data_IF_425093722145
#
_entry.id   IF_425093722145
#
_cell.length_a   1.000
_cell.length_b   1.000
_cell.length_c   1.000
_cell.angle_alpha   90.00
_cell.angle_beta   90.00
_cell.angle_gamma   90.00
#
_symmetry.space_group_name_H-M   'P 1'
#
loop_
_entity.id
_entity.type
_entity.pdbx_description
1 polymer ?
#
# COMPACT_ATOMS: atom_id res chain seq x y z
N UNK A 1 -18.16 -17.27 27.04
CA UNK A 1 -18.57 -16.01 25.14
C UNK A 1 -17.50 -15.07 25.35
N UNK A 2 -16.75 -15.05 26.17
CA UNK A 2 -15.70 -13.42 26.10
C UNK A 2 -14.54 -13.65 25.05
N UNK A 3 -14.53 -14.75 24.72
CA UNK A 3 -12.88 -14.93 23.70
C UNK A 3 -12.94 -14.49 22.31
N UNK A 4 -14.50 -14.58 21.68
CA UNK A 4 -14.23 -14.39 20.58
C UNK A 4 -14.23 -12.89 20.08
N UNK A 5 -14.45 -12.01 20.90
CA UNK A 5 -14.05 -10.33 20.51
C UNK A 5 -12.79 -10.23 20.67
N UNK A 6 -11.81 -10.87 22.15
CA UNK A 6 -10.59 -10.60 21.73
C UNK A 6 -9.72 -10.94 20.88
N UNK A 7 -10.10 -12.20 20.25
CA UNK A 7 -9.25 -12.84 19.35
C UNK A 7 -9.57 -11.91 17.71
N UNK A 8 -10.65 -11.41 17.92
CA UNK A 8 -10.94 -10.46 16.53
C UNK A 8 -10.37 -9.42 16.23
N UNK A 9 -10.18 -8.80 17.21
CA UNK A 9 -9.41 -7.40 18.01
C UNK A 9 -7.96 -7.51 17.45
N UNK A 10 -6.92 -8.89 18.22
CA UNK A 10 -5.61 -8.78 17.66
C UNK A 10 -5.14 -9.50 16.48
N UNK A 11 -6.09 -10.20 15.82
CA UNK A 11 -5.85 -10.79 14.06
C UNK A 11 -6.02 -9.39 13.40
N UNK A 12 -7.00 -7.96 13.52
CA UNK A 12 -7.22 -6.80 13.48
C UNK A 12 -5.57 -5.80 13.11
N UNK A 13 -4.94 -5.97 14.35
CA UNK A 13 -3.83 -5.05 14.15
C UNK A 13 -2.80 -5.81 13.09
N UNK A 14 -2.98 -7.44 13.35
CA UNK A 14 -1.81 -8.06 12.27
C UNK A 14 -2.09 -7.60 10.92
N UNK A 15 -3.03 -7.73 10.66
CA UNK A 15 -4.01 -7.01 9.35
C UNK A 15 -2.99 -5.87 8.99
N UNK A 16 -3.22 -5.41 9.75
CA UNK A 16 -3.12 -3.19 9.44
C UNK A 16 -1.56 -3.28 9.18
N UNK A 17 -0.95 -3.94 10.09
CA UNK A 17 0.90 -4.06 10.37
C UNK A 17 1.50 -4.61 9.11
N UNK A 18 0.84 -6.20 8.48
CA UNK A 18 0.93 -6.43 7.33
C UNK A 18 0.88 -5.77 6.16
N UNK A 19 0.24 -4.69 6.16
CA UNK A 19 -0.86 -4.00 5.05
C UNK A 19 0.26 -3.16 4.46
N UNK A 20 0.79 -2.26 5.72
CA UNK A 20 1.86 -1.28 6.18
C UNK A 20 3.22 -1.45 5.62
N UNK A 21 3.42 -3.33 6.26
CA UNK A 21 4.62 -3.48 5.60
C UNK A 21 4.53 -3.79 4.24
N UNK A 22 4.00 -4.19 3.92
CA UNK A 22 3.78 -4.27 2.28
C UNK A 22 3.86 -3.07 1.21
N UNK A 23 3.15 -2.36 1.27
CA UNK A 23 2.99 -0.90 1.09
C UNK A 23 4.52 -0.02 1.15
N UNK A 24 4.95 0.10 2.26
CA UNK A 24 6.41 0.42 3.08
C UNK A 24 7.51 -0.52 1.69
N UNK A 25 7.60 -1.70 1.83
CA UNK A 25 8.29 -2.52 1.11
C UNK A 25 8.25 -2.35 -0.71
N UNK A 26 7.10 -2.18 -1.40
CA UNK A 26 6.45 -1.83 -2.06
C UNK A 26 7.41 -0.37 -2.51
N UNK A 27 7.08 0.32 -1.84
CA UNK A 27 7.59 1.91 -1.95
C UNK A 27 8.82 2.13 -1.97
N UNK A 28 9.67 1.58 -1.16
CA UNK A 28 11.45 1.21 -1.19
C UNK A 28 11.63 0.99 -2.51
N UNK A 29 11.01 -0.36 -3.32
CA UNK A 29 11.15 -1.04 -4.56
C UNK A 29 11.25 0.08 -5.60
N UNK A 30 10.02 1.01 -5.27
CA UNK A 30 9.84 1.77 -6.54
C UNK A 30 11.21 2.76 -6.24
N UNK A 31 11.79 3.22 -5.27
CA UNK A 31 12.61 3.98 -4.98
C UNK A 31 14.14 3.87 -5.19
N UNK A 32 14.24 2.46 -4.86
CA UNK A 32 15.47 1.93 -5.99
C UNK A 32 15.43 1.54 -6.80
N UNK A 33 14.20 1.26 -7.91
CA UNK A 33 14.49 1.04 -9.33
C UNK A 33 14.56 -0.45 -9.37
N UNK A 34 14.24 -1.47 -8.33
CA UNK A 34 13.69 -2.45 -8.48
C UNK A 34 12.83 -3.04 -8.94
N UNK A 35 11.72 -2.36 -8.88
CA UNK A 35 10.55 -2.36 -9.98
C UNK A 35 10.26 -1.14 -10.23
N UNK A 36 9.45 -1.27 -11.42
CA UNK A 36 8.66 0.15 -11.86
C UNK A 36 7.39 -0.05 -12.59
N UNK A 37 6.91 1.35 -12.61
CA UNK A 37 5.32 1.11 -12.63
C UNK A 37 5.14 1.23 -14.25
N UNK A 38 4.53 0.10 -14.74
CA UNK A 38 4.26 -0.28 -15.79
C UNK A 38 3.41 -0.04 -16.63
N UNK A 39 2.10 0.78 -16.56
CA UNK A 39 0.81 1.11 -16.59
C UNK A 39 -0.31 1.34 -15.83
N UNK A 40 -1.44 1.61 -16.28
CA UNK A 40 -2.99 2.18 -15.67
C UNK A 40 -3.98 0.64 -15.90
N UNK A 41 -4.82 0.46 -15.25
CA UNK A 41 -5.54 -0.43 -15.38
C UNK A 41 -7.10 0.14 -14.94
N UNK A 42 -7.69 0.48 -15.88
CA UNK A 42 -9.17 1.20 -15.71
C UNK A 42 -10.19 0.27 -15.40
N UNK A 43 -10.62 0.74 -14.42
CA UNK A 43 -12.03 -0.26 -14.12
C UNK A 43 -13.28 0.93 -14.09
N UNK A 44 -14.54 0.05 -14.13
CA UNK A 44 -15.36 1.31 -13.60
C UNK A 44 -15.95 2.37 -12.57
N UNK A 45 -15.14 1.25 -11.61
CA UNK A 45 -15.19 2.17 -10.34
C UNK A 45 -14.03 3.50 -10.62
N UNK A 46 -12.96 2.94 -11.20
CA UNK A 46 -11.93 4.06 -11.25
C UNK A 46 -10.24 3.37 -11.93
N UNK A 47 -9.19 3.72 -11.27
CA UNK A 47 -8.32 2.67 -11.88
C UNK A 47 -6.89 2.27 -10.88
N UNK A 48 -6.15 0.98 -11.26
CA UNK A 48 -5.11 0.50 -10.37
C UNK A 48 -3.82 1.04 -11.41
N UNK A 49 -3.21 1.56 -10.75
CA UNK A 49 -1.18 1.40 -11.53
C UNK A 49 -0.96 0.83 -10.75
N UNK A 50 -0.08 -0.22 -12.50
CA UNK A 50 0.94 -1.38 -11.96
C UNK A 50 2.05 -1.06 -11.80
N UNK A 51 2.90 -2.09 -11.06
CA UNK A 51 4.31 -1.92 -11.69
C UNK A 51 4.96 -3.68 -11.40
N UNK A 52 6.39 -3.56 -11.83
CA UNK A 52 6.27 -4.64 -12.31
C UNK A 52 8.13 -4.88 -12.08
N UNK A 53 9.01 -6.02 -11.97
CA UNK A 53 10.67 -6.34 -12.23
C UNK A 53 10.98 -6.99 -12.07
N UNK A 54 12.35 -7.24 -11.88
CA UNK A 54 12.96 -8.49 -11.99
C UNK A 54 12.38 -9.54 -10.72
N UNK A 55 12.16 -8.91 -9.25
CA UNK A 55 11.69 -9.76 -8.46
C UNK A 55 9.99 -10.57 -8.75
N UNK A 56 9.74 -9.81 -9.65
CA UNK A 56 7.88 -10.23 -10.74
C UNK A 56 8.44 -11.17 -11.20
N UNK A 57 9.41 -11.06 -12.15
CA UNK A 57 9.60 -12.32 -13.18
C UNK A 57 9.33 -11.00 -14.57
N UNK A 58 9.33 -9.85 -14.05
CA UNK A 58 8.89 -8.60 -15.19
C UNK A 58 10.79 -8.15 -15.80
N UNK A 59 10.30 -7.26 -16.61
CA UNK A 59 11.56 -6.38 -17.00
C UNK A 59 11.23 -5.02 -16.39
N UNK A 60 12.57 -4.60 -16.10
CA UNK A 60 12.16 -3.36 -15.97
C UNK A 60 12.12 -2.26 -16.72
N UNK A 61 10.96 -1.21 -16.71
CA UNK A 61 10.67 -0.87 -17.90
C UNK A 61 11.81 0.88 -17.67
N UNK A 62 11.94 1.12 -19.03
CA UNK A 62 13.09 2.70 -19.31
C UNK A 62 12.40 2.90 -20.16
N UNK A 63 12.28 4.41 -19.97
CA UNK A 63 12.01 5.69 -21.19
C UNK A 63 12.78 4.86 -22.54
N UNK A 64 12.14 5.20 -23.65
CA UNK A 64 12.70 5.74 -25.02
C UNK A 64 13.72 6.79 -24.90
N UNK A 65 13.31 7.78 -24.37
CA UNK A 65 14.06 9.19 -24.64
C UNK A 65 14.60 9.52 -22.73
N UNK A 66 15.73 10.26 -22.88
CA UNK A 66 16.05 10.90 -21.01
C UNK A 66 14.71 11.48 -20.43
N UNK A 67 13.86 12.60 -21.63
CA UNK A 67 12.75 12.63 -20.84
C UNK A 67 11.74 11.57 -20.22
N UNK A 68 11.53 10.77 -21.11
CA UNK A 68 10.54 9.95 -20.67
C UNK A 68 11.24 8.89 -19.90
N UNK A 69 12.43 8.79 -19.58
CA UNK A 69 13.01 8.12 -18.41
C UNK A 69 12.77 8.88 -16.63
N UNK A 70 13.00 10.54 -17.06
CA UNK A 70 12.78 10.95 -16.00
C UNK A 70 11.19 11.04 -15.31
N UNK A 71 10.50 11.20 -16.36
CA UNK A 71 8.87 11.30 -16.19
C UNK A 71 8.70 9.70 -15.40
N UNK A 72 9.20 8.93 -16.14
CA UNK A 72 8.82 7.46 -15.15
C UNK A 72 9.30 7.46 -13.59
N UNK A 73 10.14 7.78 -13.61
CA UNK A 73 11.26 7.80 -12.19
C UNK A 73 10.40 9.30 -11.60
N UNK A 74 9.65 10.23 -11.41
CA UNK A 74 8.57 10.74 -11.19
C UNK A 74 7.32 10.19 -10.99
N UNK A 75 7.05 9.32 -11.51
CA UNK A 75 6.00 8.86 -11.33
C UNK A 75 6.07 7.22 -10.51
N UNK A 76 7.09 6.69 -10.16
CA UNK A 76 8.02 5.70 -9.35
C UNK A 76 7.79 7.02 -8.03
N UNK A 77 8.85 7.71 -7.78
CA UNK A 77 8.68 8.38 -6.97
C UNK A 77 7.39 8.91 -6.26
N UNK A 78 6.55 9.68 -6.82
CA UNK A 78 5.08 10.70 -6.70
C UNK A 78 4.74 8.93 -6.04
N UNK A 79 4.39 7.39 -6.99
CA UNK A 79 3.61 6.66 -6.48
C UNK A 79 4.43 6.20 -4.79
N UNK A 80 5.72 5.78 -4.59
CA UNK A 80 6.49 5.35 -3.58
C UNK A 80 6.13 6.41 -2.29
N UNK A 81 5.71 7.52 -2.30
CA UNK A 81 5.20 8.59 -1.61
C UNK A 81 3.95 8.40 -1.17
N UNK A 82 3.16 8.24 -2.09
CA UNK A 82 1.54 8.05 -1.73
C UNK A 82 1.54 6.78 -1.05
N UNK A 83 2.50 5.68 -1.06
CA UNK A 83 2.53 4.30 -0.25
C UNK A 83 2.74 4.68 0.72
N UNK A 84 3.45 5.58 1.03
CA UNK A 84 4.25 5.62 2.18
C UNK A 84 3.39 6.85 3.23
N UNK A 85 2.39 7.47 2.37
CA UNK A 85 1.52 8.11 3.37
C UNK A 85 0.24 7.68 3.05
N UNK A 86 0.16 6.39 3.00
CA UNK A 86 -0.62 5.48 3.17
C UNK A 86 -2.00 6.87 2.17
N UNK A 87 -1.80 6.65 1.25
CA UNK A 87 -2.69 7.60 0.28
C UNK A 87 -3.56 6.37 -0.74
N UNK A 88 -2.58 5.87 -1.46
CA UNK A 88 -3.30 4.54 -2.12
C UNK A 88 -1.80 3.14 -0.92
N UNK A 89 -2.65 1.80 -1.87
CA UNK A 89 -2.27 0.75 -0.78
C UNK A 89 -2.07 0.38 -2.19
N UNK A 90 -1.21 -0.77 -1.83
CA UNK A 90 -0.93 -2.29 -2.72
C UNK A 90 -2.52 -3.37 -2.63
N UNK A 91 -3.46 -3.13 -3.89
CA UNK A 91 -4.31 -3.76 -3.51
C UNK A 91 -4.35 -5.24 -4.35
N UNK A 92 -2.96 -5.66 -4.48
CA UNK A 92 -3.24 -7.35 -4.85
C UNK A 92 -2.06 -7.41 -6.37
N UNK A 93 -2.51 -8.26 -6.99
CA UNK A 93 -1.29 -9.00 -8.08
C UNK A 93 -1.94 -9.28 -9.26
N UNK A 94 -1.66 -8.96 -10.20
CA UNK A 94 -2.41 -9.56 -11.44
C UNK A 94 -1.32 -10.96 -12.07
N UNK A 95 -1.85 -11.65 -12.14
CA UNK A 95 -0.70 -13.07 -12.57
C UNK A 95 -0.74 -13.21 -14.11
N UNK A 96 -0.17 -12.83 -14.90
CA UNK A 96 -0.10 -13.41 -16.28
C UNK A 96 1.17 -14.95 -16.73
N UNK A 97 0.89 -15.33 -18.27
CA UNK A 97 1.26 -16.04 -18.36
C UNK A 97 3.17 -16.43 -17.84
N UNK A 98 3.88 -14.89 -18.28
CA UNK A 98 4.89 -14.59 -17.72
C UNK A 98 5.42 -13.21 -16.68
N UNK A 99 4.73 -12.92 -16.10
CA UNK A 99 5.46 -11.74 -15.48
C UNK A 99 3.87 -11.25 -14.59
N UNK A 100 4.36 -10.90 -13.00
CA UNK A 100 3.13 -10.60 -11.75
C UNK A 100 3.42 -8.86 -11.86
N UNK A 101 2.29 -8.45 -11.92
CA UNK A 101 2.42 -7.18 -11.88
C UNK A 101 1.91 -6.82 -10.64
N UNK A 102 2.09 -6.30 -9.52
CA UNK A 102 1.81 -5.54 -8.41
C UNK A 102 0.60 -4.60 -8.72
N UNK A 103 -0.40 -4.18 -8.52
CA UNK A 103 -1.33 -3.44 -8.15
C UNK A 103 -1.74 -2.16 -7.19
N UNK A 104 -1.48 -1.09 -7.19
CA UNK A 104 -1.43 0.31 -6.34
C UNK A 104 -3.15 0.87 -6.74
N UNK A 105 -4.05 0.81 -5.32
CA UNK A 105 -4.87 2.26 -5.87
C UNK A 105 -5.58 2.75 -4.62
N UNK A 106 -6.23 3.34 -4.58
CA UNK A 106 -7.02 4.10 -3.12
C UNK A 106 -8.23 4.87 -3.52
N UNK A 107 -8.30 5.91 -2.56
CA UNK A 107 -9.38 6.50 -2.76
C UNK A 107 -9.62 7.42 -3.94
N UNK A 108 -8.42 8.48 -4.14
CA UNK A 108 -8.03 8.95 -5.00
C UNK A 108 -7.95 8.91 -6.17
N UNK A 109 -7.84 7.40 -6.40
CA UNK A 109 -8.06 6.89 -7.84
C UNK A 109 -9.48 6.35 -8.13
N UNK A 110 -10.55 6.76 -7.33
CA UNK A 110 -11.68 6.03 -7.51
C UNK A 110 -12.40 5.03 -6.22
N UNK A 111 -11.46 4.49 -5.91
CA UNK A 111 -11.51 3.20 -5.34
C UNK A 111 -11.90 3.16 -3.93
N UNK A 112 -12.96 3.54 -3.07
CA UNK A 112 -12.53 3.51 -1.83
C UNK A 112 -12.79 2.23 -0.97
N UNK A 113 -13.43 0.90 -1.33
CA UNK A 113 -13.40 0.07 -1.10
C UNK A 113 -12.88 -1.13 -1.57
N UNK A 114 -11.83 -1.91 -0.97
CA UNK A 114 -11.00 -3.18 -1.62
C UNK A 114 -11.31 -4.64 -0.70
N UNK A 115 -11.62 -5.23 -0.88
CA UNK A 115 -11.63 -6.27 0.03
C UNK A 115 -10.57 -7.18 0.38
N UNK A 116 -10.33 -7.02 1.79
CA UNK A 116 -9.38 -7.73 2.06
C UNK A 116 -7.99 -6.98 1.92
N UNK A 117 -7.83 -5.19 1.67
CA UNK A 117 -7.30 -4.15 2.08
C UNK A 117 -7.85 -3.56 3.55
N UNK A 118 -7.02 -2.91 4.34
CA UNK A 118 -7.37 -2.09 5.46
C UNK A 118 -7.34 -1.14 4.69
N UNK A 119 -8.77 -0.67 5.17
CA UNK A 119 -8.94 0.93 4.68
C UNK A 119 -8.56 2.24 5.75
N UNK A 120 -8.32 3.03 4.71
CA UNK A 120 -7.82 4.74 5.58
C UNK A 120 -8.31 4.96 7.17
N UNK A 121 -9.57 4.70 6.91
CA UNK A 121 -10.49 5.32 7.77
C UNK A 121 -10.48 4.06 9.25
N UNK A 122 -10.49 3.01 8.96
CA UNK A 122 -10.11 2.03 9.92
C UNK A 122 -8.46 2.59 10.78
N UNK A 123 -7.42 2.23 10.02
CA UNK A 123 -6.09 2.87 10.50
C UNK A 123 -5.65 3.98 11.20
N UNK A 124 -7.22 5.38 10.62
CA UNK A 124 -7.18 5.64 11.73
C UNK A 124 -7.36 6.33 13.04
N UNK A 125 -8.75 5.31 13.05
CA UNK A 125 -9.49 4.71 13.72
C UNK A 125 -8.70 3.89 14.85
N UNK A 126 -7.47 2.88 14.14
CA UNK A 126 -6.89 2.00 14.90
C UNK A 126 -5.53 2.83 16.01
N UNK A 127 -5.05 4.08 14.80
CA UNK A 127 -3.71 5.40 15.64
C UNK A 127 -4.54 5.78 16.59
N UNK A 128 -5.70 6.28 16.31
CA UNK A 128 -6.41 7.22 17.38
C UNK A 128 -6.35 6.14 18.77
N UNK A 129 -6.51 5.30 18.64
CA UNK A 129 -6.71 4.06 19.58
C UNK A 129 -5.78 3.80 20.68
N UNK A 130 -4.75 3.64 19.89
CA UNK A 130 -3.61 3.57 20.30
C UNK A 130 -2.72 4.84 20.64
N UNK A 131 -3.10 6.31 20.48
CA UNK A 131 -2.65 7.27 21.36
C UNK A 131 -2.91 7.12 22.66
N UNK A 132 -4.72 6.95 22.53
CA UNK A 132 -5.43 7.66 23.78
C UNK A 132 -4.77 6.03 24.99
N UNK A 133 -4.85 4.75 24.54
CA UNK A 133 -4.47 4.00 25.42
C UNK A 133 -2.70 4.39 25.96
N UNK A 134 -1.93 4.73 25.22
CA UNK A 134 -0.69 5.41 25.55
C UNK A 134 -0.60 6.47 26.41
N UNK A 135 -1.38 7.46 26.28
CA UNK A 135 -1.31 8.89 26.97
C UNK A 135 -2.14 8.32 28.57
N UNK A 136 -3.29 7.19 28.15
CA UNK A 136 -3.62 6.94 29.77
C UNK A 136 -3.37 5.98 29.93
N UNK A 137 -1.50 4.85 29.95
CA UNK A 137 -0.99 4.25 30.66
C UNK A 137 -0.07 4.71 31.18
N UNK A 138 0.46 6.51 30.67
CA UNK A 138 1.13 7.47 31.03
C UNK A 138 0.73 8.07 32.48
N UNK A 139 -0.76 8.33 32.39
CA UNK A 139 -1.49 9.49 33.53
C UNK A 139 -1.64 8.31 34.45
N UNK A 140 -1.69 7.12 34.31
CA UNK A 140 -1.51 6.23 35.44
C UNK A 140 -0.22 5.72 36.43
N UNK A 141 0.90 6.15 35.59
CA UNK A 141 2.27 5.97 35.95
C UNK A 141 2.93 7.02 37.01
N UNK A 142 2.20 8.62 36.67
CA UNK A 142 2.29 9.60 37.10
C UNK A 142 1.00 9.71 38.88
N UNK A 143 0.48 9.02 38.93
CA UNK A 143 0.05 8.60 40.43
C UNK A 143 0.56 7.65 41.33
#
# INVERSE_FOLDING_TARGET
MANSKQRKHSSRHGLVALQYSIDFVMAILLLTGRITTSGIFVVPEGFFLGATGPIFGGDLFEGTSEEMSLSLRAVNVITAVLLILNVIRVTGTYVTSGRQIVVFSGEIFGIKDIAGVVSADEMKRDLAFDIRQYVRAQLLRER
#
